data_IF_293142512749
#
_entry.id   IF_293142512749
#
_cell.length_a   1.000
_cell.length_b   1.000
_cell.length_c   1.000
_cell.angle_alpha   90.00
_cell.angle_beta   90.00
_cell.angle_gamma   90.00
#
_symmetry.space_group_name_H-M   'P 1'
#
loop_
_entity.id
_entity.type
_entity.pdbx_description
1 polymer ?
#
# COMPACT_ATOMS: atom_id res chain seq x y z
N UNK A 1 -8.50 -0.44 -21.61
CA UNK A 1 -8.30 1.68 -21.62
C UNK A 1 -8.54 1.71 -22.96
N UNK A 2 -7.92 1.59 -24.05
CA UNK A 2 -8.17 2.03 -25.25
C UNK A 2 -9.77 2.50 -25.84
N UNK A 3 -10.41 1.49 -25.28
CA UNK A 3 -11.70 2.00 -25.42
C UNK A 3 -12.44 3.39 -24.80
N UNK A 4 -11.47 3.43 -23.58
CA UNK A 4 -12.31 4.80 -22.49
C UNK A 4 -11.17 6.24 -22.93
N UNK A 5 -9.83 5.88 -23.45
CA UNK A 5 -9.57 7.12 -24.69
C UNK A 5 -8.73 7.98 -23.09
N UNK A 6 -8.66 7.22 -21.82
CA UNK A 6 -8.57 8.20 -20.55
C UNK A 6 -6.83 8.46 -20.71
N UNK A 7 -5.94 9.37 -20.31
CA UNK A 7 -4.83 9.63 -20.04
C UNK A 7 -4.06 9.26 -18.78
N UNK A 8 -4.65 8.45 -17.41
CA UNK A 8 -3.83 8.07 -16.65
C UNK A 8 -4.70 7.09 -16.37
N UNK A 9 -4.05 6.28 -15.73
CA UNK A 9 -4.83 4.71 -14.83
C UNK A 9 -4.49 5.10 -13.66
N UNK A 10 -5.38 4.85 -12.41
CA UNK A 10 -5.04 4.60 -11.22
C UNK A 10 -5.21 3.01 -10.39
N UNK A 11 -4.21 2.81 -10.01
CA UNK A 11 -4.10 1.42 -9.36
C UNK A 11 -3.53 1.00 -8.05
N UNK A 12 -3.79 -0.72 -7.50
CA UNK A 12 -2.83 -0.18 -6.34
C UNK A 12 -2.10 -1.58 -6.65
N UNK A 13 -0.62 -1.40 -5.79
CA UNK A 13 0.16 -2.74 -5.76
C UNK A 13 -0.17 -3.51 -4.79
N UNK A 14 -0.07 -4.60 -4.96
CA UNK A 14 -0.74 -5.55 -3.81
C UNK A 14 0.60 -5.84 -2.78
N UNK A 15 0.63 -5.17 -1.69
CA UNK A 15 1.87 -5.38 -0.64
C UNK A 15 1.98 -7.18 -0.16
N UNK A 16 1.12 -7.78 0.07
CA UNK A 16 1.02 -9.41 0.21
C UNK A 16 1.46 -9.65 -1.33
N UNK A 17 0.99 -9.57 -2.00
CA UNK A 17 1.76 -10.23 -3.20
C UNK A 17 2.80 -9.98 -3.94
N UNK A 18 4.05 -8.96 -3.32
CA UNK A 18 5.39 -8.44 -3.83
C UNK A 18 5.71 -9.55 -2.51
N UNK A 19 5.45 -9.42 -1.09
CA UNK A 19 6.50 -9.99 0.01
C UNK A 19 5.28 -10.16 1.15
N UNK A 20 4.93 -11.75 1.36
CA UNK A 20 3.82 -12.56 1.33
C UNK A 20 3.95 -12.23 3.08
N UNK A 21 5.32 -12.05 3.66
CA UNK A 21 4.81 -11.86 5.13
C UNK A 21 5.43 -10.17 5.49
N UNK A 22 5.58 -9.64 4.37
CA UNK A 22 5.30 -7.65 4.36
C UNK A 22 6.75 -6.98 4.40
N UNK A 23 7.66 -8.24 5.23
CA UNK A 23 9.57 -7.82 5.38
C UNK A 23 9.53 -7.82 3.96
N UNK A 24 10.43 -6.84 3.41
CA UNK A 24 11.34 -7.05 1.84
C UNK A 24 12.77 -7.66 2.03
N UNK A 25 12.64 -9.08 2.12
CA UNK A 25 13.38 -9.98 1.65
C UNK A 25 13.69 -10.37 0.08
N UNK A 26 12.97 -11.64 0.16
CA UNK A 26 12.62 -11.89 -1.67
C UNK A 26 11.64 -11.33 -2.22
N UNK A 27 11.25 -10.58 -2.66
CA UNK A 27 10.13 -10.40 -3.70
C UNK A 27 9.59 -11.69 -4.26
N UNK A 28 8.51 -11.82 -4.14
CA UNK A 28 7.43 -12.69 -5.35
C UNK A 28 7.60 -12.06 -6.93
N UNK A 29 8.63 -13.09 -7.77
CA UNK A 29 9.01 -12.49 -9.00
C UNK A 29 7.62 -13.08 -9.93
N UNK A 30 6.58 -13.55 -9.38
CA UNK A 30 5.38 -13.75 -10.46
C UNK A 30 4.42 -12.06 -10.40
N UNK A 31 4.62 -11.76 -8.74
CA UNK A 31 3.94 -10.10 -8.69
C UNK A 31 4.52 -9.37 -9.36
N UNK A 32 5.79 -9.27 -9.15
CA UNK A 32 6.90 -8.14 -9.74
C UNK A 32 6.46 -8.39 -11.23
N UNK A 33 6.67 -9.52 -11.94
CA UNK A 33 6.43 -9.75 -13.41
C UNK A 33 4.59 -9.08 -13.92
N UNK A 34 3.96 -9.80 -12.99
CA UNK A 34 2.74 -8.87 -13.39
C UNK A 34 2.46 -7.13 -13.07
N UNK A 35 3.12 -6.84 -12.04
CA UNK A 35 3.38 -5.24 -12.04
C UNK A 35 3.88 -4.40 -13.40
N UNK A 36 5.20 -5.03 -13.49
CA UNK A 36 6.31 -4.72 -14.38
C UNK A 36 5.67 -4.55 -15.92
N UNK A 37 4.51 -6.01 -16.30
CA UNK A 37 3.83 -6.27 -17.26
C UNK A 37 2.45 -5.06 -17.39
N UNK A 38 2.34 -4.88 -16.23
CA UNK A 38 1.20 -3.92 -16.40
C UNK A 38 1.70 -1.95 -16.59
N UNK A 39 2.57 -1.65 -15.53
CA UNK A 39 3.13 -0.41 -15.94
C UNK A 39 3.62 -0.35 -17.53
N UNK A 40 4.64 -0.85 -17.90
CA UNK A 40 4.72 -1.41 -19.26
C UNK A 40 3.91 -1.08 -20.22
N UNK A 41 3.09 -2.28 -20.13
CA UNK A 41 1.64 -1.82 -21.26
C UNK A 41 0.72 -0.28 -21.35
N UNK A 42 1.19 0.13 -19.81
CA UNK A 42 0.51 1.50 -19.92
C UNK A 42 1.53 2.64 -20.54
N UNK A 43 2.44 2.43 -20.07
CA UNK A 43 3.71 3.47 -20.97
C UNK A 43 3.63 3.40 -22.31
N UNK A 44 3.17 2.34 -22.65
CA UNK A 44 3.27 1.97 -24.31
C UNK A 44 2.53 2.60 -25.09
N UNK A 45 1.13 2.45 -24.25
CA UNK A 45 -0.31 3.38 -24.50
C UNK A 45 -0.31 5.06 -23.97
N UNK A 46 0.91 5.53 -23.71
CA UNK A 46 0.70 7.07 -23.55
C UNK A 46 -0.03 7.38 -22.34
N UNK A 47 -0.47 5.96 -21.36
CA UNK A 47 -1.55 6.37 -19.99
C UNK A 47 -0.41 6.03 -19.11
N UNK A 48 -0.33 7.58 -18.18
CA UNK A 48 0.07 7.82 -17.03
C UNK A 48 0.12 6.94 -15.91
N UNK A 49 0.55 6.04 -15.39
CA UNK A 49 0.47 5.48 -13.76
C UNK A 49 0.58 6.04 -12.74
N UNK A 50 -0.94 5.92 -12.16
CA UNK A 50 -0.74 6.45 -10.65
C UNK A 50 -0.88 5.42 -9.94
N UNK A 51 -0.29 4.80 -9.45
CA UNK A 51 0.12 3.83 -8.42
C UNK A 51 -0.31 4.89 -6.66
N UNK A 52 -0.74 3.36 -6.29
CA UNK A 52 -1.40 3.20 -4.65
C UNK A 52 -0.51 2.46 -4.35
N UNK A 53 0.41 2.87 -3.49
CA UNK A 53 1.25 1.38 -2.20
C UNK A 53 0.52 0.42 -1.48
N UNK A 54 -0.33 1.44 -0.59
CA UNK A 54 -1.64 1.18 0.26
C UNK A 54 -2.95 0.96 -0.39
N UNK A 55 -3.79 -0.28 -0.22
CA UNK A 55 -5.27 -0.35 -0.41
C UNK A 55 -5.81 -0.94 0.00
N UNK A 56 -5.56 -0.90 1.88
CA UNK A 56 -6.09 -2.15 2.74
C UNK A 56 -5.46 -3.29 3.06
N UNK A 57 -4.77 -3.62 2.39
CA UNK A 57 -4.09 -5.18 1.76
C UNK A 57 -3.25 -5.38 2.91
N UNK A 58 -3.48 -4.93 4.50
CA UNK A 58 -2.03 -5.29 5.10
C UNK A 58 -1.93 -7.01 5.23
N UNK A 59 -0.53 -7.55 5.31
CA UNK A 59 -0.39 -8.61 4.64
C UNK A 59 -0.08 -9.21 6.46
N UNK A 60 -1.10 -10.41 6.15
CA UNK A 60 -1.28 -10.85 7.43
C UNK A 60 -0.26 -11.15 8.82
N UNK A 61 1.05 -11.53 7.98
CA UNK A 61 1.84 -11.82 8.96
C UNK A 61 2.65 -10.74 10.02
N UNK A 62 2.21 -9.59 9.17
CA UNK A 62 2.36 -8.33 10.11
C UNK A 62 1.15 -7.86 10.98
N UNK A 63 0.00 -8.38 10.53
CA UNK A 63 -1.14 -8.16 11.50
C UNK A 63 -0.88 -8.92 12.76
N UNK A 64 -0.74 -10.03 12.27
CA UNK A 64 -0.64 -11.55 13.46
C UNK A 64 0.78 -11.11 14.75
N UNK A 65 2.08 -10.73 13.88
CA UNK A 65 3.20 -10.33 14.75
C UNK A 65 2.98 -9.36 15.57
N UNK A 66 2.88 -7.86 14.69
CA UNK A 66 3.01 -6.95 15.00
C UNK A 66 1.81 -6.11 15.46
N UNK A 67 0.28 -6.31 15.66
CA UNK A 67 -1.06 -5.81 15.93
C UNK A 67 -1.12 -4.93 14.37
N UNK A 68 -0.68 -4.92 13.61
CA UNK A 68 -0.51 -4.06 12.04
C UNK A 68 -0.19 -2.81 12.80
N UNK A 69 -1.14 -1.78 12.03
CA UNK A 69 -1.33 -0.44 12.34
C UNK A 69 -0.89 0.63 13.64
N UNK A 70 -1.59 -0.12 14.34
CA UNK A 70 -1.33 -0.14 16.06
C UNK A 70 0.09 -0.05 16.98
N UNK A 71 1.18 -0.87 15.71
CA UNK A 71 2.61 -0.94 15.88
C UNK A 71 3.81 -0.13 15.38
N UNK A 72 4.10 0.40 15.90
CA UNK A 72 5.05 1.80 15.21
C UNK A 72 5.86 1.11 14.22
N UNK A 73 6.84 -0.09 14.74
CA UNK A 73 7.58 -1.41 13.93
C UNK A 73 6.72 -1.17 12.23
N UNK A 74 6.06 -1.15 12.02
CA UNK A 74 5.17 -1.10 11.21
C UNK A 74 5.46 0.18 9.94
N UNK A 75 6.21 1.04 10.38
CA UNK A 75 5.90 2.36 9.92
C UNK A 75 7.54 2.09 9.05
N UNK A 76 8.37 1.31 10.01
CA UNK A 76 10.07 1.28 8.38
C UNK A 76 9.72 0.34 7.69
N UNK A 77 8.88 -0.89 8.31
CA UNK A 77 8.74 -2.11 7.44
C UNK A 77 7.73 -1.57 6.24
N UNK A 78 6.89 -0.70 6.33
CA UNK A 78 6.17 -0.08 4.97
C UNK A 78 7.56 0.66 4.51
N UNK A 79 7.96 1.71 4.84
CA UNK A 79 9.52 2.44 4.31
C UNK A 79 9.84 1.72 3.79
N UNK A 80 10.53 0.70 3.87
CA UNK A 80 11.64 -0.47 3.09
C UNK A 80 10.64 -1.02 1.59
N UNK A 81 9.47 -1.51 2.10
CA UNK A 81 8.32 -1.90 1.07
C UNK A 81 8.14 -0.83 -0.05
N UNK A 82 7.93 0.62 -0.15
CA UNK A 82 8.06 1.80 -0.51
C UNK A 82 8.71 2.26 -1.52
N UNK A 83 10.36 2.10 -0.89
CA UNK A 83 11.62 2.23 -1.25
C UNK A 83 12.03 1.46 -2.45
N UNK A 84 11.64 -0.33 -1.90
CA UNK A 84 11.41 -1.06 -3.42
C UNK A 84 10.76 -0.67 -4.13
N UNK A 85 9.58 -0.32 -4.50
CA UNK A 85 8.84 -0.04 -5.15
C UNK A 85 9.37 1.28 -5.86
N UNK A 86 9.67 2.21 -5.11
CA UNK A 86 9.78 3.41 -6.29
C UNK A 86 11.48 2.98 -6.73
N UNK A 87 12.19 2.26 -6.63
CA UNK A 87 13.62 1.76 -7.26
C UNK A 87 13.06 0.69 -8.32
N UNK A 88 12.34 0.24 -7.73
CA UNK A 88 11.91 -0.90 -9.11
C UNK A 88 10.62 -0.35 -10.27
N UNK A 89 9.81 0.65 -9.52
CA UNK A 89 8.64 1.04 -10.42
C UNK A 89 9.14 2.70 -11.36
N UNK A 90 9.70 3.53 -10.00
CA UNK A 90 9.59 4.76 -10.22
C UNK A 90 10.41 5.47 -11.67
N UNK A 91 11.02 4.82 -12.23
CA UNK A 91 11.38 5.18 -13.90
C UNK A 91 10.54 5.18 -14.68
N UNK A 92 9.28 4.61 -14.26
CA UNK A 92 8.34 4.70 -15.52
C UNK A 92 6.73 5.32 -14.82
N UNK A 93 6.89 5.29 -13.14
CA UNK A 93 5.66 5.99 -12.48
C UNK A 93 6.15 7.48 -11.84
N UNK A 94 5.66 8.43 -12.43
CA UNK A 94 5.47 9.53 -12.02
C UNK A 94 4.38 10.25 -10.63
N UNK A 95 3.35 9.25 -10.49
CA UNK A 95 2.11 9.80 -9.65
C UNK A 95 2.32 9.04 -8.89
N UNK A 96 2.66 8.81 -7.20
CA UNK A 96 2.47 7.87 -6.36
C UNK A 96 1.36 8.51 -5.28
N UNK A 97 0.74 7.72 -4.46
CA UNK A 97 -0.30 7.83 -3.40
C UNK A 97 0.14 6.69 -2.48
N UNK A 98 0.53 7.36 -0.99
CA UNK A 98 1.32 6.27 -0.30
C UNK A 98 -0.19 5.08 0.51
N UNK A 99 -1.12 5.90 0.98
CA UNK A 99 -2.27 5.49 1.21
C UNK A 99 -3.19 5.23 0.96
N UNK A 100 -4.28 5.09 0.84
CA UNK A 100 -5.72 5.61 0.05
C UNK A 100 -6.43 5.40 1.42
N UNK A 101 -7.24 6.48 1.21
CA UNK A 101 -8.14 6.93 2.33
C UNK A 101 -7.71 6.34 4.04
N UNK A 102 -6.81 7.06 4.62
CA UNK A 102 -6.41 6.13 5.93
C UNK A 102 -7.59 6.59 6.87
N UNK A 103 -8.40 7.21 6.53
CA UNK A 103 -9.69 7.54 7.14
C UNK A 103 -10.52 6.45 7.69
N UNK A 104 -10.95 5.62 6.58
CA UNK A 104 -11.29 4.61 6.86
C UNK A 104 -10.50 3.39 7.05
N UNK A 105 -9.32 3.21 6.80
CA UNK A 105 -8.76 2.57 7.15
C UNK A 105 -8.07 2.48 9.35
N UNK A 106 -8.42 3.61 9.64
CA UNK A 106 -8.62 3.29 10.88
C UNK A 106 -10.21 3.57 11.40
N UNK A 107 -10.58 4.30 11.01
CA UNK A 107 -12.41 4.73 11.95
C UNK A 107 -12.98 3.16 11.68
N UNK A 108 -12.79 2.52 10.22
CA UNK A 108 -13.47 1.33 9.94
C UNK A 108 -12.64 0.06 10.42
N UNK A 109 -11.54 0.15 10.70
CA UNK A 109 -10.66 -0.94 10.98
C UNK A 109 -10.51 -1.34 12.52
N UNK A 110 -10.60 -0.41 13.47
CA UNK A 110 -10.30 0.03 14.94
C UNK A 110 -11.46 0.61 15.29
N UNK A 111 -12.60 0.81 14.68
CA UNK A 111 -13.47 1.61 15.75
C UNK A 111 -14.79 1.03 15.42
N UNK A 112 -15.30 1.19 14.38
CA UNK A 112 -16.77 0.49 13.97
C UNK A 112 -16.72 -1.05 13.96
N UNK A 113 -15.43 -1.70 13.53
CA UNK A 113 -14.90 -3.01 12.72
C UNK A 113 -15.48 -3.61 11.37
N UNK A 114 -16.12 -2.18 10.84
CA UNK A 114 -16.44 -2.80 9.63
C UNK A 114 -15.67 -3.45 8.19
N UNK A 115 -14.45 -2.94 8.50
CA UNK A 115 -13.25 -3.42 8.01
C UNK A 115 -12.47 -4.30 8.28
N UNK A 116 -11.41 -4.63 8.07
CA UNK A 116 -9.97 -5.57 8.48
C UNK A 116 -9.21 -4.04 8.97
N UNK A 117 -8.78 -4.97 10.23
CA UNK A 117 -8.60 -6.29 10.72
C UNK A 117 -10.10 -6.62 11.62
N UNK A 118 -11.39 -5.63 11.96
CA UNK A 118 -12.46 -5.90 12.67
C UNK A 118 -12.22 -5.67 14.37
N UNK A 119 -11.45 -4.63 14.50
CA UNK A 119 -11.58 -4.58 15.65
C UNK A 119 -12.36 -3.35 16.62
N UNK A 120 -13.24 -3.46 17.55
CA UNK A 120 -14.19 -2.69 18.06
C UNK A 120 -14.09 -2.12 19.16
N UNK A 121 -14.57 -0.98 19.60
CA UNK A 121 -15.16 -0.12 20.66
C UNK A 121 -13.40 0.31 20.91
N UNK A 122 -12.50 0.37 20.19
CA UNK A 122 -10.87 0.66 20.85
C UNK A 122 -10.50 2.58 20.38
N UNK A 123 -11.20 3.18 20.59
CA UNK A 123 -11.01 4.19 19.72
C UNK A 123 -9.55 5.10 20.45
N UNK A 124 -8.87 4.20 21.34
CA UNK A 124 -7.25 4.68 21.26
C UNK A 124 -6.53 4.10 20.16
N UNK A 125 -7.14 2.73 19.89
CA UNK A 125 -6.53 2.35 18.66
C UNK A 125 -7.05 2.95 17.18
N UNK A 126 -7.85 3.53 17.29
CA UNK A 126 -7.90 3.83 16.24
C UNK A 126 -7.54 5.68 15.86
N UNK A 127 -7.07 5.84 16.81
CA UNK A 127 -6.16 7.27 16.98
C UNK A 127 -4.84 7.24 16.68
N UNK A 128 -4.30 5.64 17.47
CA UNK A 128 -2.80 5.08 17.42
C UNK A 128 -2.71 4.68 15.68
N UNK A 129 -3.88 4.03 14.97
CA UNK A 129 -3.37 3.65 13.76
C UNK A 129 -3.77 4.69 13.27
N UNK A 130 -4.34 6.00 12.94
CA UNK A 130 -4.39 6.55 12.29
C UNK A 130 -3.46 7.65 12.19
N UNK A 131 -2.55 8.26 13.55
CA UNK A 131 -1.41 8.83 14.09
C UNK A 131 -0.11 7.90 13.06
N UNK A 132 0.35 6.69 13.54
CA UNK A 132 1.32 5.76 12.60
C UNK A 132 0.88 5.89 10.93
N UNK A 133 0.13 5.71 10.68
CA UNK A 133 -0.53 6.20 9.00
C UNK A 133 -0.27 7.63 8.46
N UNK A 134 -0.16 8.73 9.35
CA UNK A 134 0.31 9.79 9.17
C UNK A 134 1.87 10.05 9.00
N UNK A 135 2.54 9.47 10.48
CA UNK A 135 3.78 9.03 10.12
C UNK A 135 4.60 8.49 8.80
N UNK A 136 3.85 7.40 8.74
CA UNK A 136 4.43 6.55 7.13
C UNK A 136 4.41 7.64 6.37
N UNK A 137 3.01 8.83 5.93
CA UNK A 137 3.11 9.73 4.61
C UNK A 137 4.27 10.83 5.00
N UNK A 138 4.65 10.96 5.80
CA UNK A 138 5.46 11.69 6.08
C UNK A 138 7.19 11.22 5.90
N UNK A 139 7.88 10.33 5.90
CA UNK A 139 8.54 9.39 5.99
C UNK A 139 9.22 8.84 4.44
N UNK A 140 7.70 9.18 3.58
CA UNK A 140 8.14 9.36 2.05
C UNK A 140 7.90 9.84 1.07
N UNK A 141 8.44 11.22 1.54
CA UNK A 141 8.28 12.38 0.96
C UNK A 141 9.91 13.26 0.96
#
# INVERSE_FOLDING_TARGET
MDFLGVTFYQFSISWPRLFPTGVVANANEKGLHYYNTLIDSLVHRNIEPIVTLYHWDLPLALQEKYGGWKNESVIDIFSDYATFCFQIFGDRVKYWITIHNPYLVAWHGYGTGMHAPGERGKIAAVYTVGHNLIKVQYNQV
#
